data_IF_569306234067
#
_entry.id   IF_569306234067
#
_cell.length_a   1.000
_cell.length_b   1.000
_cell.length_c   1.000
_cell.angle_alpha   90.00
_cell.angle_beta   90.00
_cell.angle_gamma   90.00
#
_symmetry.space_group_name_H-M   'P 1'
#
loop_
_entity.id
_entity.type
_entity.pdbx_description
1 polymer ?
#
# COMPACT_ATOMS: atom_id res chain seq x y z
N UNK A 1 -20.41 -26.47 15.98
CA UNK A 1 -19.27 -26.34 17.13
C UNK A 1 -18.36 -25.15 17.05
N UNK A 2 -18.91 -23.71 17.65
CA UNK A 2 -17.95 -23.18 17.62
C UNK A 2 -16.54 -23.84 18.11
N UNK A 3 -15.72 -23.35 17.84
CA UNK A 3 -14.66 -23.81 18.01
C UNK A 3 -13.94 -22.78 19.40
N UNK A 4 -14.08 -22.96 20.53
CA UNK A 4 -14.12 -22.27 21.91
C UNK A 4 -12.52 -22.26 21.91
N UNK A 5 -11.60 -21.39 21.31
CA UNK A 5 -10.27 -20.93 21.80
C UNK A 5 -10.44 -20.87 23.32
N UNK A 6 -9.81 -20.84 23.94
CA UNK A 6 -9.94 -20.90 25.16
C UNK A 6 -9.48 -19.61 25.47
N UNK A 7 -10.22 -18.91 26.53
CA UNK A 7 -9.72 -17.46 27.28
C UNK A 7 -8.76 -16.96 27.09
N UNK A 8 -7.52 -18.40 27.22
CA UNK A 8 -6.12 -18.06 27.98
C UNK A 8 -5.87 -17.54 26.54
N UNK A 9 -6.01 -18.46 25.05
CA UNK A 9 -5.67 -17.78 24.08
C UNK A 9 -5.73 -16.23 23.87
N UNK A 10 -6.45 -15.54 24.52
CA UNK A 10 -6.49 -14.28 24.19
C UNK A 10 -5.94 -13.27 25.19
N UNK A 11 -5.31 -14.00 26.39
CA UNK A 11 -4.23 -13.23 27.44
C UNK A 11 -2.96 -13.62 27.21
N UNK A 12 -2.48 -14.75 26.03
CA UNK A 12 -1.34 -15.07 25.14
C UNK A 12 -0.79 -13.73 24.02
N UNK A 13 -1.85 -12.79 24.15
CA UNK A 13 -1.14 -11.88 23.28
C UNK A 13 0.12 -11.16 23.95
N UNK A 14 1.09 -10.97 22.94
CA UNK A 14 2.17 -10.40 23.01
C UNK A 14 2.94 -9.09 22.43
N UNK A 15 3.46 -8.31 22.73
CA UNK A 15 3.83 -7.00 22.07
C UNK A 15 3.87 -6.51 20.63
N UNK A 16 4.36 -7.92 19.89
CA UNK A 16 5.00 -8.38 18.59
C UNK A 16 3.35 -8.93 17.79
N UNK A 17 2.59 -8.89 18.41
CA UNK A 17 1.59 -10.08 17.64
C UNK A 17 0.65 -8.49 18.15
N UNK A 18 0.51 -7.68 19.30
CA UNK A 18 -0.37 -6.54 18.91
C UNK A 18 0.34 -5.46 17.96
N UNK A 19 1.46 -5.60 17.48
CA UNK A 19 2.23 -4.99 16.53
C UNK A 19 2.23 -5.15 15.51
N UNK A 20 1.70 -6.35 15.44
CA UNK A 20 1.66 -6.86 13.96
C UNK A 20 0.09 -6.84 13.18
N UNK A 21 -0.92 -6.78 14.82
CA UNK A 21 -2.43 -6.44 14.22
C UNK A 21 -2.47 -5.09 14.49
N UNK A 22 -1.55 -3.85 14.68
CA UNK A 22 -1.19 -2.51 14.52
C UNK A 22 -0.93 -2.60 12.80
N UNK A 23 -0.10 -3.33 12.65
CA UNK A 23 0.73 -3.16 11.08
C UNK A 23 -0.32 -2.87 10.34
N UNK A 24 -1.12 -4.34 10.60
CA UNK A 24 -2.35 -4.65 9.21
C UNK A 24 -3.36 -3.93 9.32
N UNK A 25 -3.51 -2.85 10.06
CA UNK A 25 -4.42 -1.79 10.31
C UNK A 25 -3.97 -0.31 9.72
N UNK A 26 -2.96 -0.26 9.98
CA UNK A 26 -1.83 0.87 9.18
C UNK A 26 -1.95 1.04 7.60
N UNK A 27 -1.98 -0.59 7.45
CA UNK A 27 -2.03 -0.83 5.46
C UNK A 27 -3.35 -0.12 5.27
N UNK A 28 -4.27 0.24 5.81
CA UNK A 28 -5.69 0.50 5.69
C UNK A 28 -5.28 2.12 5.51
N UNK A 29 -5.24 3.18 6.29
CA UNK A 29 -5.24 4.03 6.49
C UNK A 29 -3.60 4.96 5.61
N UNK A 30 -2.51 4.00 5.20
CA UNK A 30 -1.57 4.55 4.20
C UNK A 30 -1.84 4.71 3.32
N UNK A 31 -3.06 4.45 2.06
CA UNK A 31 -3.13 4.60 1.10
C UNK A 31 -3.81 6.22 0.87
N UNK A 32 -4.67 6.30 1.69
CA UNK A 32 -5.16 7.89 2.51
C UNK A 32 -4.22 9.07 2.64
N UNK A 33 -2.89 8.98 3.21
CA UNK A 33 -2.03 9.42 3.66
C UNK A 33 -0.82 9.99 2.30
N UNK A 34 -0.80 8.47 1.61
CA UNK A 34 0.41 8.35 0.04
C UNK A 34 -0.58 9.25 -1.24
N UNK A 35 -1.83 9.17 -0.95
CA UNK A 35 -2.60 10.00 -2.06
C UNK A 35 -2.63 11.72 -1.49
N UNK A 36 -3.00 11.85 -0.27
CA UNK A 36 -2.58 13.71 0.40
C UNK A 36 -1.11 13.79 -0.27
N UNK A 37 -0.08 13.15 0.24
CA UNK A 37 1.04 13.43 -0.14
C UNK A 37 1.45 13.51 -1.36
N UNK A 38 1.33 12.64 -2.26
CA UNK A 38 1.13 12.40 -3.42
C UNK A 38 0.14 14.06 -4.20
N UNK A 39 -1.03 14.09 -3.77
CA UNK A 39 -1.67 15.12 -4.26
C UNK A 39 -0.83 16.54 -3.88
N UNK A 40 -0.30 16.84 -2.99
CA UNK A 40 0.58 17.54 -2.75
C UNK A 40 1.77 17.75 -3.36
N UNK A 41 2.91 17.00 -3.41
CA UNK A 41 3.77 16.93 -4.29
C UNK A 41 3.45 17.10 -5.60
N UNK A 42 1.80 17.05 -6.55
CA UNK A 42 1.94 17.11 -7.57
C UNK A 42 1.27 18.05 -8.15
N UNK A 43 -0.05 17.90 -7.76
CA UNK A 43 -0.90 19.33 -7.90
C UNK A 43 -0.53 20.50 -7.35
N UNK A 44 0.00 20.61 -5.52
CA UNK A 44 0.41 21.73 -5.02
C UNK A 44 1.24 22.62 -5.91
N UNK A 45 2.46 21.52 -6.63
CA UNK A 45 3.61 22.27 -7.24
C UNK A 45 3.12 22.86 -8.38
N UNK A 46 1.98 22.48 -9.13
CA UNK A 46 1.77 22.87 -10.22
C UNK A 46 0.35 23.93 -10.24
N UNK A 47 -0.13 24.14 -9.05
CA UNK A 47 -0.83 25.21 -8.87
C UNK A 47 0.40 26.40 -8.50
N UNK A 48 1.40 26.16 -7.78
CA UNK A 48 2.22 26.96 -7.43
C UNK A 48 2.88 27.31 -8.53
N UNK A 49 2.72 27.33 -9.41
CA UNK A 49 4.25 27.07 -10.92
C UNK A 49 5.38 26.98 -10.64
N UNK A 50 5.45 25.64 -9.86
CA UNK A 50 7.24 25.35 -9.58
C UNK A 50 7.81 24.47 -10.29
N UNK A 51 6.31 23.90 -10.91
CA UNK A 51 6.91 22.69 -11.71
C UNK A 51 7.25 23.34 -13.56
N UNK A 52 7.15 24.30 -13.32
CA UNK A 52 7.89 25.53 -14.47
C UNK A 52 9.03 25.67 -14.24
N UNK A 53 9.28 26.07 -13.09
CA UNK A 53 10.77 26.24 -13.19
C UNK A 53 11.70 25.05 -13.70
N UNK A 54 11.40 23.89 -12.71
CA UNK A 54 11.61 22.73 -12.94
C UNK A 54 12.05 22.27 -14.37
N UNK A 55 10.96 22.23 -15.79
CA UNK A 55 11.01 22.61 -16.44
C UNK A 55 11.37 23.02 -17.50
N UNK A 56 12.47 24.57 -16.89
CA UNK A 56 13.07 25.33 -17.60
C UNK A 56 15.06 24.62 -17.53
N UNK A 57 14.78 23.96 -16.49
CA UNK A 57 16.38 23.41 -16.28
C UNK A 57 16.71 22.44 -17.11
N UNK A 58 18.25 21.85 -17.29
CA UNK A 58 18.16 21.20 -18.30
C UNK A 58 18.79 19.32 -17.50
N UNK A 59 17.30 19.24 -16.89
CA UNK A 59 17.30 18.14 -16.23
C UNK A 59 16.04 17.05 -16.89
N UNK A 60 16.69 16.34 -16.72
CA UNK A 60 15.48 14.68 -17.78
C UNK A 60 14.10 14.72 -16.85
N UNK A 61 12.93 14.84 -16.99
CA UNK A 61 11.40 14.76 -16.77
C UNK A 61 11.45 13.73 -15.46
N UNK A 62 12.37 12.10 -16.48
CA UNK A 62 12.22 11.32 -15.90
C UNK A 62 13.02 11.20 -14.23
N UNK A 63 13.98 11.94 -14.57
CA UNK A 63 14.81 11.99 -12.81
C UNK A 63 14.14 12.74 -12.02
N UNK A 64 13.53 13.47 -12.48
CA UNK A 64 12.55 14.53 -11.40
C UNK A 64 11.20 13.27 -10.70
N UNK A 65 10.36 12.76 -12.12
CA UNK A 65 9.63 11.67 -12.03
C UNK A 65 9.79 10.62 -10.86
N UNK A 66 11.02 10.04 -11.14
CA UNK A 66 11.44 8.73 -10.08
C UNK A 66 12.22 9.57 -8.54
N UNK A 67 12.38 10.37 -8.87
CA UNK A 67 12.51 11.31 -7.14
C UNK A 67 11.51 11.59 -6.41
N UNK A 68 10.67 11.60 -7.08
CA UNK A 68 9.44 11.84 -6.56
C UNK A 68 8.60 10.79 -5.92
N UNK A 69 8.61 10.04 -6.69
CA UNK A 69 7.97 7.92 -6.47
C UNK A 69 8.99 7.95 -5.31
N UNK A 70 10.37 7.96 -5.43
CA UNK A 70 11.43 7.19 -4.65
C UNK A 70 11.25 8.36 -3.15
N UNK A 71 10.64 9.19 -2.92
CA UNK A 71 10.53 10.62 -1.98
C UNK A 71 9.59 9.90 -1.01
N UNK A 72 8.46 9.88 -1.94
CA UNK A 72 7.34 9.78 -1.73
C UNK A 72 7.43 8.02 -0.66
N UNK A 73 7.84 7.31 -1.43
CA UNK A 73 8.00 6.10 -1.14
C UNK A 73 8.57 5.65 0.12
N UNK A 74 9.90 6.62 0.45
CA UNK A 74 10.72 6.51 1.50
C UNK A 74 10.08 7.28 2.94
N UNK A 75 9.25 8.68 2.40
CA UNK A 75 8.18 8.60 3.49
C UNK A 75 7.28 7.56 4.06
N UNK A 76 6.73 7.10 3.12
CA UNK A 76 5.78 6.57 3.66
C UNK A 76 6.54 4.82 4.40
N UNK A 77 7.94 4.67 4.05
CA UNK A 77 8.59 3.20 4.58
C UNK A 77 9.29 4.16 6.25
N UNK A 78 9.54 5.43 6.11
CA UNK A 78 9.85 5.76 7.14
C UNK A 78 8.77 6.20 8.15
N UNK A 79 7.31 6.31 8.19
CA UNK A 79 6.07 6.67 8.53
C UNK A 79 5.94 5.03 9.02
N UNK A 80 5.76 4.58 8.19
CA UNK A 80 5.41 3.00 8.96
C UNK A 80 6.57 2.41 9.97
N UNK A 81 7.34 2.20 9.38
CA UNK A 81 8.86 2.69 10.55
C UNK A 81 8.63 3.27 12.13
N UNK A 82 8.36 4.55 11.85
CA UNK A 82 7.89 4.81 13.35
C UNK A 82 6.86 4.58 14.18
N UNK A 83 5.69 4.44 13.26
CA UNK A 83 4.44 3.91 13.57
C UNK A 83 5.10 2.28 14.08
N UNK A 84 5.34 1.77 13.67
CA UNK A 84 5.77 0.42 14.09
C UNK A 84 6.53 0.18 15.25
N UNK A 85 8.12 0.84 15.46
CA UNK A 85 8.49 1.40 16.66
C UNK A 85 8.20 1.59 17.26
N UNK A 86 7.02 2.68 17.80
CA UNK A 86 5.99 3.35 18.57
C UNK A 86 5.14 2.39 19.12
N UNK A 87 4.20 1.43 18.34
CA UNK A 87 3.54 0.41 18.63
C UNK A 87 4.49 -0.23 19.52
N UNK A 88 5.57 -0.59 19.07
CA UNK A 88 6.20 -1.94 19.80
C UNK A 88 7.05 -0.91 21.58
N UNK A 89 7.13 -0.12 21.48
CA UNK A 89 7.60 0.87 22.76
C UNK A 89 6.15 1.16 23.54
N UNK A 90 5.12 1.18 23.21
CA UNK A 90 3.64 1.44 23.70
C UNK A 90 3.59 -0.25 24.47
N UNK A 91 3.56 -1.61 23.32
CA UNK A 91 2.84 -2.94 23.71
C UNK A 91 4.16 -3.52 24.68
N UNK A 92 5.01 -3.24 24.25
CA UNK A 92 5.92 -4.32 25.06
C UNK A 92 6.03 -4.42 26.53
N UNK A 93 6.26 -3.34 26.89
CA UNK A 93 6.22 -3.17 28.56
C UNK A 93 4.95 -3.88 29.17
N UNK A 94 3.65 -3.64 28.16
CA UNK A 94 2.32 -4.48 29.44
C UNK A 94 2.24 -5.29 28.69
N UNK A 95 2.53 -5.94 27.79
CA UNK A 95 2.54 -7.46 26.46
C UNK A 95 3.52 -8.24 27.23
N UNK A 96 4.44 -7.86 27.22
CA UNK A 96 5.60 -8.25 26.58
C UNK A 96 6.32 -8.65 25.73
N UNK A 97 7.59 -9.38 25.73
CA UNK A 97 8.74 -9.28 24.55
C UNK A 97 8.98 -10.36 23.98
N UNK A 98 7.79 -11.72 24.37
CA UNK A 98 8.21 -12.60 23.87
C UNK A 98 6.93 -13.43 23.16
N UNK A 99 7.44 -12.88 21.50
CA UNK A 99 6.60 -13.17 20.21
C UNK A 99 7.36 -13.23 18.57
N UNK A 100 6.76 -13.44 18.05
CA UNK A 100 6.91 -13.56 16.66
C UNK A 100 7.77 -12.45 15.52
N UNK A 101 8.80 -12.34 16.84
CA UNK A 101 9.29 -10.63 15.92
C UNK A 101 10.43 -11.28 14.61
N UNK A 102 10.11 -12.43 14.11
CA UNK A 102 10.63 -13.05 12.63
C UNK A 102 9.65 -12.65 11.93
N UNK A 103 8.39 -13.26 12.18
CA UNK A 103 6.94 -13.07 11.41
C UNK A 103 6.44 -10.99 11.30
N UNK A 104 6.99 -10.27 12.50
CA UNK A 104 7.04 -9.16 12.27
C UNK A 104 8.34 -8.89 11.22
N UNK A 105 9.31 -8.63 11.55
CA UNK A 105 10.26 -8.40 10.28
C UNK A 105 9.83 -8.72 8.94
N UNK A 106 9.44 -9.92 8.53
CA UNK A 106 8.89 -10.33 7.83
C UNK A 106 7.84 -9.58 6.96
N UNK A 107 6.67 -9.17 7.60
CA UNK A 107 5.33 -8.52 7.31
C UNK A 107 5.85 -6.84 6.72
N UNK A 108 6.75 -6.40 7.74
CA UNK A 108 7.48 -5.17 7.63
C UNK A 108 7.98 -5.08 6.32
N UNK A 109 8.99 -5.85 5.94
CA UNK A 109 9.54 -6.16 4.34
C UNK A 109 9.06 -6.22 3.32
N UNK A 110 7.74 -7.11 3.50
CA UNK A 110 6.90 -7.32 2.76
C UNK A 110 5.93 -6.38 2.21
N UNK A 111 5.94 -4.94 3.14
CA UNK A 111 5.00 -3.95 2.80
C UNK A 111 6.39 -2.90 2.03
N UNK A 112 7.30 -2.80 1.79
CA UNK A 112 7.75 -2.23 1.04
C UNK A 112 7.55 -1.64 -0.30
N UNK A 113 7.36 -3.47 -1.32
CA UNK A 113 6.90 -3.43 -2.21
C UNK A 113 5.49 -2.85 -2.35
N UNK A 114 4.64 -3.46 -1.41
CA UNK A 114 3.17 -2.94 -1.60
C UNK A 114 3.28 -1.33 -1.27
N UNK A 115 3.98 -0.50 -0.48
CA UNK A 115 4.17 0.58 -0.15
C UNK A 115 4.45 1.63 -1.86
N UNK A 116 5.44 0.72 -2.55
CA UNK A 116 6.29 1.20 -3.88
C UNK A 116 4.75 1.37 -4.98
N UNK A 117 4.05 0.14 -5.09
CA UNK A 117 2.72 0.22 -5.74
C UNK A 117 1.47 1.34 -5.61
N UNK A 118 1.61 1.18 -4.26
CA UNK A 118 0.77 1.86 -3.53
C UNK A 118 1.07 3.98 -3.77
N UNK A 119 2.56 4.20 -3.99
CA UNK A 119 2.82 5.09 -4.41
C UNK A 119 3.24 5.30 -5.71
N UNK A 120 3.51 4.68 -6.07
CA UNK A 120 3.23 4.90 -8.02
C UNK A 120 1.83 4.92 -8.65
N UNK A 121 0.95 4.09 -8.05
CA UNK A 121 -0.46 4.41 -8.16
C UNK A 121 -0.90 5.82 -7.75
N UNK A 122 -0.63 6.51 -6.11
CA UNK A 122 -0.84 7.97 -5.93
C UNK A 122 -0.49 8.59 -7.20
N UNK A 123 0.95 8.49 -7.56
CA UNK A 123 1.52 9.22 -8.65
C UNK A 123 1.06 9.23 -9.57
N UNK A 124 0.26 7.75 -10.24
CA UNK A 124 -0.27 8.17 -11.42
C UNK A 124 -1.71 9.13 -11.55
N UNK A 125 -1.81 8.88 -10.28
CA UNK A 125 -3.72 9.76 -10.67
C UNK A 125 -3.40 10.94 -10.33
N UNK A 126 -2.30 11.36 -9.48
CA UNK A 126 -2.15 12.88 -9.19
C UNK A 126 -1.32 13.67 -10.47
N UNK A 127 -0.88 12.58 -11.42
CA UNK A 127 -0.61 13.76 -12.63
C UNK A 127 -2.10 13.92 -13.79
N UNK A 128 -3.20 13.37 -13.14
CA UNK A 128 -4.60 13.36 -14.34
C UNK A 128 -5.38 14.70 -13.12
N UNK A 129 -4.50 14.85 -11.21
CA UNK A 129 -5.70 15.92 -10.70
C UNK A 129 -5.15 17.06 -10.69
N UNK A 130 -6.25 18.32 -10.86
CA UNK A 130 -5.99 19.37 -10.89
C UNK A 130 -5.57 19.94 -9.69
N UNK A 131 -5.93 19.05 -8.21
CA UNK A 131 -5.46 19.79 -7.15
C UNK A 131 -5.92 18.70 -6.23
N UNK A 132 -5.17 18.72 -5.10
CA UNK A 132 -4.57 18.10 -3.93
C UNK A 132 -6.05 17.00 -3.63
N UNK A 133 -7.26 17.87 -3.28
CA UNK A 133 -8.53 16.89 -3.38
C UNK A 133 -8.88 16.33 -4.03
N UNK A 134 -8.52 16.40 -5.58
CA UNK A 134 -9.42 15.87 -7.09
C UNK A 134 -8.52 14.40 -7.10
N UNK A 135 -7.14 14.59 -7.12
CA UNK A 135 -6.30 13.43 -6.09
C UNK A 135 -6.29 12.89 -5.40
N UNK A 136 -6.62 13.21 -4.10
CA UNK A 136 -7.68 12.22 -2.46
C UNK A 136 -8.88 11.44 -3.36
N UNK A 137 -9.61 11.87 -4.03
CA UNK A 137 -11.15 11.48 -4.88
C UNK A 137 -10.66 10.82 -5.64
N UNK A 138 -9.95 11.12 -6.59
CA UNK A 138 -9.56 10.37 -7.74
C UNK A 138 -9.11 8.65 -7.32
N UNK A 139 -8.23 8.89 -6.35
CA UNK A 139 -7.61 7.55 -5.66
C UNK A 139 -8.53 6.77 -5.16
N UNK A 140 -9.06 7.39 -4.14
CA UNK A 140 -10.15 6.56 -3.39
C UNK A 140 -11.87 5.98 -4.26
N UNK A 141 -11.89 6.30 -4.79
CA UNK A 141 -12.70 6.36 -6.57
C UNK A 141 -12.12 5.17 -6.96
N UNK A 142 -10.87 4.95 -7.23
CA UNK A 142 -10.42 3.93 -7.77
C UNK A 142 -9.84 2.75 -6.76
N UNK A 143 -9.47 2.83 -5.60
CA UNK A 143 -9.68 1.71 -4.61
C UNK A 143 -10.56 1.11 -4.07
N UNK A 144 -11.99 2.37 -4.37
CA UNK A 144 -12.90 1.92 -3.77
C UNK A 144 -13.70 1.26 -5.04
N UNK A 145 -13.42 1.13 -6.32
CA UNK A 145 -14.14 0.73 -7.55
C UNK A 145 -13.19 -0.86 -7.40
N UNK A 146 -11.70 -1.29 -7.23
CA UNK A 146 -11.11 -2.43 -6.76
C UNK A 146 -11.79 -3.06 -5.60
N UNK A 147 -12.01 -2.40 -4.80
CA UNK A 147 -12.93 -3.13 -3.51
C UNK A 147 -14.00 -4.18 -3.76
N UNK A 148 -14.92 -2.85 -4.84
CA UNK A 148 -16.20 -3.96 -4.99
C UNK A 148 -16.26 -4.63 -5.67
N UNK A 149 -15.32 -4.42 -6.93
CA UNK A 149 -14.94 -5.76 -7.63
C UNK A 149 -14.61 -6.46 -7.19
N UNK A 150 -13.31 -6.82 -6.33
CA UNK A 150 -12.78 -7.78 -5.07
C UNK A 150 -13.92 -8.54 -4.31
N UNK A 151 -14.83 -7.33 -3.39
CA UNK A 151 -15.96 -8.25 -3.13
C UNK A 151 -16.91 -9.07 -4.20
N UNK A 152 -17.19 -8.27 -5.65
CA UNK A 152 -18.07 -8.74 -6.29
C UNK A 152 -17.72 -10.50 -6.85
N UNK A 153 -16.50 -10.43 -7.13
CA UNK A 153 -15.73 -11.65 -7.65
C UNK A 153 -15.34 -12.96 -6.56
N UNK A 154 -15.02 -11.98 -5.33
CA UNK A 154 -15.63 -13.20 -3.91
C UNK A 154 -16.55 -13.96 -3.65
N UNK A 155 -17.80 -12.97 -4.04
CA UNK A 155 -19.24 -13.73 -3.90
C UNK A 155 -19.44 -14.46 -4.90
N UNK A 156 -18.74 -14.10 -6.30
CA UNK A 156 -18.68 -14.89 -7.41
C UNK A 156 -17.76 -16.38 -7.57
N UNK A 157 -17.21 -16.58 -6.79
CA UNK A 157 -16.08 -17.36 -6.58
C UNK A 157 -16.50 -18.23 -5.40
N UNK A 158 -17.30 -17.90 -4.68
CA UNK A 158 -18.34 -18.86 -3.27
C UNK A 158 -19.19 -19.15 -3.94
N UNK A 159 -19.96 -18.63 -5.37
CA UNK A 159 -20.67 -19.33 -6.16
C UNK A 159 -20.31 -20.43 -6.40
N UNK A 160 -19.16 -20.48 -7.41
CA UNK A 160 -18.42 -21.86 -8.15
C UNK A 160 -18.26 -21.17 -9.12
N UNK A 161 -18.46 -19.92 -9.77
CA UNK A 161 -17.60 -19.42 -10.40
C UNK A 161 -16.19 -19.85 -10.71
N UNK A 162 -15.75 -20.42 -11.83
CA UNK A 162 -14.24 -20.87 -11.35
C UNK A 162 -13.44 -20.14 -12.69
N UNK A 163 -14.13 -18.60 -12.90
CA UNK A 163 -13.23 -18.32 -13.39
C UNK A 163 -12.90 -16.74 -12.53
N UNK A 164 -13.35 -16.78 -11.25
CA UNK A 164 -13.99 -15.50 -10.71
C UNK A 164 -12.75 -15.71 -9.84
N UNK A 165 -12.28 -16.56 -9.47
CA UNK A 165 -11.06 -16.45 -8.13
C UNK A 165 -9.68 -16.16 -9.08
N UNK A 166 -9.37 -16.67 -10.22
CA UNK A 166 -8.22 -15.81 -11.46
C UNK A 166 -8.65 -14.83 -11.46
N UNK A 167 -9.01 -13.89 -11.77
CA UNK A 167 -9.79 -12.60 -12.26
C UNK A 167 -9.22 -12.28 -10.82
N UNK A 168 -10.00 -12.63 -9.67
CA UNK A 168 -10.00 -11.62 -8.60
C UNK A 168 -7.88 -11.52 -8.19
N UNK A 169 -7.56 -12.43 -8.38
CA UNK A 169 -6.08 -12.80 -8.13
C UNK A 169 -5.39 -11.11 -8.56
N UNK A 170 -5.67 -11.37 -9.99
CA UNK A 170 -5.60 -10.11 -11.07
C UNK A 170 -5.31 -8.49 -10.47
N UNK A 171 -6.56 -8.14 -9.49
CA UNK A 171 -6.72 -6.77 -8.76
C UNK A 171 -5.35 -6.55 -8.14
N UNK A 172 -5.46 -5.01 -8.61
CA UNK A 172 -4.01 -4.38 -7.22
C UNK A 172 -4.15 -4.10 -5.84
N UNK A 173 -5.65 -4.37 -5.35
CA UNK A 173 -5.43 -4.12 -4.02
C UNK A 173 -5.51 -6.21 -3.62
N UNK A 174 -5.67 -6.81 -4.38
CA UNK A 174 -5.53 -8.58 -3.83
C UNK A 174 -4.01 -8.84 -3.96
N UNK A 175 -3.24 -8.25 -5.08
CA UNK A 175 -1.63 -8.45 -4.81
C UNK A 175 -1.25 -8.09 -3.72
N UNK A 176 -1.84 -7.01 -3.48
CA UNK A 176 -1.37 -5.71 -2.54
C UNK A 176 -1.72 -6.47 -1.29
N UNK A 177 -2.85 -6.87 -0.61
CA UNK A 177 -3.58 -7.60 0.36
C UNK A 177 -2.93 -8.81 0.51
N UNK A 178 -2.40 -10.24 -0.35
CA UNK A 178 -1.90 -11.11 -0.42
C UNK A 178 -0.40 -11.06 -0.13
N UNK A 179 -0.05 -9.78 -0.55
CA UNK A 179 1.56 -10.09 -0.49
C UNK A 179 1.74 -9.57 0.99
N UNK A 180 1.19 -8.19 1.38
CA UNK A 180 1.13 -7.82 2.73
C UNK A 180 1.01 -8.77 3.89
N UNK A 181 0.22 -10.24 4.00
CA UNK A 181 -0.14 -10.68 4.46
C UNK A 181 0.60 -12.26 4.23
N UNK A 182 1.57 -12.59 3.50
CA UNK A 182 2.19 -13.67 3.37
C UNK A 182 3.41 -13.96 3.88
N UNK A 183 2.95 -14.44 5.15
CA UNK A 183 4.18 -14.62 6.37
C UNK A 183 4.82 -16.09 6.09
N UNK A 184 3.74 -17.18 5.49
CA UNK A 184 4.12 -18.48 5.29
C UNK A 184 4.36 -18.69 4.07
N UNK A 185 4.39 -17.69 3.14
CA UNK A 185 5.29 -18.37 2.18
C UNK A 185 4.74 -16.98 0.87
N UNK A 186 5.25 -16.60 0.19
CA UNK A 186 4.63 -15.89 -1.18
C UNK A 186 4.12 -17.03 -2.07
N UNK A 187 2.75 -17.19 -2.76
CA UNK A 187 2.44 -18.20 -3.88
C UNK A 187 2.92 -16.96 -4.90
N UNK A 188 3.52 -17.51 -5.90
CA UNK A 188 3.49 -17.00 -7.10
C UNK A 188 2.97 -16.07 -8.54
N UNK A 189 1.65 -16.04 -7.69
CA UNK A 189 0.31 -15.73 -8.42
C UNK A 189 0.78 -14.22 -7.81
N UNK A 190 0.61 -13.84 -6.42
CA UNK A 190 0.55 -12.44 -6.40
C UNK A 190 1.96 -11.21 -6.68
N UNK A 191 3.17 -12.52 -6.76
CA UNK A 191 4.16 -12.08 -7.05
C UNK A 191 3.86 -11.26 -8.91
N UNK A 192 3.83 -11.97 -9.55
CA UNK A 192 3.51 -11.93 -10.69
C UNK A 192 2.59 -10.76 -11.40
N UNK A 193 0.93 -11.05 -10.25
CA UNK A 193 0.05 -9.47 -10.60
C UNK A 193 0.83 -8.07 -10.02
N UNK A 194 1.46 -8.04 -8.77
CA UNK A 194 2.34 -6.98 -8.26
C UNK A 194 2.92 -6.10 -8.96
N UNK A 195 4.11 -7.21 -9.70
CA UNK A 195 4.90 -7.53 -10.61
C UNK A 195 4.42 -6.33 -11.68
N UNK A 196 3.34 -6.80 -12.57
CA UNK A 196 2.65 -6.35 -13.64
C UNK A 196 2.07 -5.20 -13.48
N UNK A 197 1.47 -5.03 -12.18
CA UNK A 197 0.89 -3.17 -12.43
C UNK A 197 1.68 -2.22 -11.73
N UNK A 198 3.10 -2.87 -11.25
CA UNK A 198 4.17 -1.94 -11.09
C UNK A 198 4.77 -1.71 -12.62
N UNK A 199 5.02 -2.76 -13.26
CA UNK A 199 5.19 -2.06 -14.81
C UNK A 199 4.03 -1.41 -15.54
N UNK A 200 3.03 -1.66 -15.14
CA UNK A 200 1.78 -0.44 -16.07
C UNK A 200 1.56 0.45 -15.96
N UNK A 201 1.26 0.94 -13.50
CA UNK A 201 1.70 1.98 -13.35
C UNK A 201 3.07 3.06 -13.50
N UNK A 202 4.11 2.01 -13.74
CA UNK A 202 5.40 2.81 -13.90
C UNK A 202 4.99 3.36 -15.73
N UNK A 203 4.55 2.74 -16.18
CA UNK A 203 4.35 3.12 -18.12
C UNK A 203 3.38 4.49 -18.44
N UNK A 204 2.08 3.99 -17.38
CA UNK A 204 1.46 5.24 -17.79
C UNK A 204 2.08 6.40 -16.79
N UNK A 205 2.68 6.08 -16.08
CA UNK A 205 3.18 7.49 -15.26
C UNK A 205 4.26 8.16 -16.42
N UNK A 206 4.81 7.24 -16.95
CA UNK A 206 5.98 7.55 -18.07
C UNK A 206 5.39 8.39 -19.10
N UNK A 207 4.85 7.97 -19.73
CA UNK A 207 4.05 8.20 -20.94
C UNK A 207 3.50 9.40 -20.82
N UNK A 208 2.98 10.10 -19.55
CA UNK A 208 2.43 11.32 -19.15
C UNK A 208 4.04 12.35 -19.22
N UNK A 209 4.81 12.32 -19.09
CA UNK A 209 6.29 12.84 -18.52
C UNK A 209 6.59 13.26 -19.43
N UNK A 210 6.62 12.57 -20.68
CA UNK A 210 7.42 12.54 -22.48
C UNK A 210 5.87 13.69 -22.92
#
# INVERSE_FOLDING_TARGET
TFNEKPVSALLAFSGPDATQVALRALHTLVPLFILALAGQSWAGERSSHVLREHWVRPVPRSTVLWAKILSLWAMALLSLAGATCLSLLVTTPWLGSDGPWAELAVSFLMSAPCLLGLTLLASCVAQFGRSTASVIVGGLLFLGIDLGMRLGLSALDFVGVSWAGPLKSGLFGEAVSQWSTAVDGVSLGPVVSLVAWLAVLTLVTWRRVD
#
